data_IF_835673061120
#
_entry.id   IF_835673061120
#
_cell.length_a   1.000
_cell.length_b   1.000
_cell.length_c   1.000
_cell.angle_alpha   90.00
_cell.angle_beta   90.00
_cell.angle_gamma   90.00
#
_symmetry.space_group_name_H-M   'P 1'
#
loop_
_entity.id
_entity.type
_entity.pdbx_description
1 polymer ?
#
# COMPACT_ATOMS: atom_id res chain seq x y z
N UNK A 1 22.77 4.55 12.29
CA UNK A 1 21.61 3.17 12.90
C UNK A 1 21.46 2.51 11.86
N UNK A 2 20.91 3.41 10.44
CA UNK A 2 20.96 2.71 9.38
C UNK A 2 21.81 2.77 7.95
N UNK A 3 22.82 3.58 8.17
CA UNK A 3 24.10 3.93 7.62
C UNK A 3 24.86 2.91 7.42
N UNK A 4 24.62 1.93 8.38
CA UNK A 4 25.94 0.83 8.31
C UNK A 4 25.50 -0.33 7.44
N UNK A 5 24.03 -0.26 7.25
CA UNK A 5 23.58 -1.21 6.58
C UNK A 5 23.92 -1.50 5.32
N UNK A 6 23.55 -2.90 4.26
CA UNK A 6 24.07 -3.27 3.31
C UNK A 6 23.31 -2.33 2.25
N UNK A 7 23.55 -1.50 0.89
CA UNK A 7 22.42 -1.00 0.39
C UNK A 7 21.60 -1.67 0.27
N UNK A 8 21.34 -3.27 -0.21
CA UNK A 8 20.19 -3.83 -0.42
C UNK A 8 18.86 -4.11 0.72
N UNK A 9 19.83 -4.00 2.17
CA UNK A 9 18.60 -4.04 3.40
C UNK A 9 18.13 -2.70 3.19
N UNK A 10 18.32 -1.82 3.33
CA UNK A 10 18.19 0.19 2.60
C UNK A 10 17.19 0.26 1.89
N UNK A 11 17.01 -0.90 0.68
CA UNK A 11 16.60 -0.59 -0.31
C UNK A 11 14.91 -1.29 0.05
N UNK A 12 15.03 -2.45 0.77
CA UNK A 12 13.72 -3.29 1.27
C UNK A 12 13.47 -2.76 2.29
N UNK A 13 13.78 -1.88 3.17
CA UNK A 13 13.31 -1.24 4.48
C UNK A 13 12.37 -0.08 4.15
N UNK A 14 13.29 0.72 2.65
CA UNK A 14 12.10 1.65 1.87
C UNK A 14 11.12 1.25 1.43
N UNK A 15 10.93 -0.09 0.85
CA UNK A 15 10.38 -0.62 -0.07
C UNK A 15 9.28 -1.04 1.49
N UNK A 16 9.18 -1.92 2.42
CA UNK A 16 8.45 -2.28 3.70
C UNK A 16 7.57 -1.19 4.23
N UNK A 17 8.03 0.07 4.13
CA UNK A 17 7.58 1.38 4.84
C UNK A 17 7.03 1.75 3.93
N UNK A 18 7.16 1.49 2.58
CA UNK A 18 6.18 2.28 1.78
C UNK A 18 5.14 1.54 1.44
N UNK A 19 4.99 -0.20 1.55
CA UNK A 19 3.88 -0.73 1.31
C UNK A 19 2.87 -0.59 2.51
N UNK A 20 3.54 -0.49 3.47
CA UNK A 20 2.82 0.20 4.82
C UNK A 20 1.52 1.33 4.84
N UNK A 21 2.70 2.18 4.48
CA UNK A 21 1.58 3.67 4.29
C UNK A 21 0.71 3.92 3.24
N UNK A 22 0.53 3.08 2.32
CA UNK A 22 -0.46 2.88 1.26
C UNK A 22 -1.45 2.60 1.85
N UNK A 23 -1.82 1.98 2.89
CA UNK A 23 -3.18 1.22 3.49
C UNK A 23 -3.78 2.66 5.04
N UNK A 24 -5.16 2.87 4.53
CA UNK A 24 -5.93 3.37 5.00
C UNK A 24 -5.75 5.06 4.39
N UNK A 25 -5.26 5.05 3.30
CA UNK A 25 -5.57 6.38 2.53
C UNK A 25 -6.95 7.28 3.05
N UNK A 26 -6.66 8.38 3.79
CA UNK A 26 -8.04 9.10 3.41
C UNK A 26 -8.88 9.10 1.37
N UNK A 27 -10.18 8.88 1.35
CA UNK A 27 -11.09 9.62 0.32
C UNK A 27 -10.52 10.68 -0.22
N UNK A 28 -8.97 11.42 -0.38
CA UNK A 28 -9.06 12.60 -0.99
C UNK A 28 -9.07 13.03 -2.26
N UNK A 29 -8.81 11.75 -3.18
CA UNK A 29 -8.35 11.88 -4.23
C UNK A 29 -9.45 11.90 -5.45
N UNK A 30 -9.35 12.74 -6.79
CA UNK A 30 -11.02 13.15 -7.64
C UNK A 30 -11.04 11.90 -8.38
N UNK A 31 -10.30 10.99 -8.33
CA UNK A 31 -10.34 9.44 -8.84
C UNK A 31 -11.57 8.82 -8.37
N UNK A 32 -11.40 8.86 -6.79
CA UNK A 32 -12.01 8.07 -5.61
C UNK A 32 -13.91 8.49 -6.36
N UNK A 33 -14.25 10.09 -6.45
CA UNK A 33 -15.04 10.69 -6.69
C UNK A 33 -15.34 9.83 -8.48
N UNK A 34 -14.85 10.06 -9.14
CA UNK A 34 -15.29 9.45 -10.79
C UNK A 34 -15.89 7.80 -10.90
N UNK A 35 -14.39 7.18 -9.91
CA UNK A 35 -15.28 6.00 -9.77
C UNK A 35 -16.76 5.77 -8.98
N UNK A 36 -16.68 6.28 -7.92
CA UNK A 36 -18.13 6.51 -7.34
C UNK A 36 -19.32 6.78 -8.51
N UNK A 37 -18.96 8.09 -8.68
CA UNK A 37 -20.38 8.52 -10.02
C UNK A 37 -20.17 7.12 -11.11
N UNK A 38 -19.48 6.99 -11.62
CA UNK A 38 -19.33 6.14 -13.06
C UNK A 38 -20.23 4.57 -12.60
N UNK A 39 -20.02 4.33 -11.20
CA UNK A 39 -20.39 2.82 -10.65
C UNK A 39 -21.56 2.90 -10.01
N UNK A 40 -22.48 4.45 -9.58
CA UNK A 40 -23.68 4.79 -9.17
C UNK A 40 -23.44 4.33 -7.90
N UNK A 41 -22.23 4.27 -6.85
CA UNK A 41 -21.98 3.67 -5.79
C UNK A 41 -22.23 4.78 -4.48
N UNK A 42 -23.12 4.54 -3.36
CA UNK A 42 -23.47 5.00 -2.19
C UNK A 42 -21.37 5.56 -1.37
N UNK A 43 -21.58 6.84 -0.90
CA UNK A 43 -20.51 7.24 -0.10
C UNK A 43 -19.77 5.80 0.39
N UNK A 44 -20.45 5.57 1.37
CA UNK A 44 -20.59 4.46 1.81
C UNK A 44 -19.65 3.17 1.72
N UNK A 45 -20.15 2.91 0.32
CA UNK A 45 -19.74 1.75 -0.49
C UNK A 45 -18.71 1.98 -1.33
N UNK A 46 -18.50 2.77 -1.77
CA UNK A 46 -17.17 3.41 -1.86
C UNK A 46 -15.86 3.59 -1.58
N UNK A 47 -16.36 4.12 -0.37
CA UNK A 47 -14.48 4.01 0.52
C UNK A 47 -14.77 2.70 1.34
N UNK A 48 -15.55 2.01 1.40
CA UNK A 48 -15.76 0.90 1.99
C UNK A 48 -14.64 -0.28 1.05
N UNK A 49 -14.80 -0.15 -0.35
CA UNK A 49 -14.51 -1.06 -1.82
C UNK A 49 -12.65 -0.20 -1.71
N UNK A 50 -12.80 1.22 -1.88
CA UNK A 50 -11.31 1.64 -1.90
C UNK A 50 -10.52 0.90 -0.83
N UNK A 51 -10.55 1.28 0.82
CA UNK A 51 -10.05 0.69 1.55
C UNK A 51 -10.05 -0.74 1.75
N UNK A 52 -10.73 -1.56 1.30
CA UNK A 52 -10.46 -3.26 0.76
C UNK A 52 -9.40 -3.43 0.08
N UNK A 53 -9.38 -2.72 -0.83
CA UNK A 53 -8.25 -2.90 -2.54
C UNK A 53 -6.89 -2.07 -1.59
N UNK A 54 -7.02 -0.98 -1.16
CA UNK A 54 -5.86 -0.78 -0.57
C UNK A 54 -5.41 -1.57 0.50
N UNK A 55 -5.99 -1.82 1.28
CA UNK A 55 -5.19 -3.20 2.70
C UNK A 55 -4.99 -4.43 1.45
N UNK A 56 -5.50 -4.50 0.86
CA UNK A 56 -4.96 -6.21 0.19
C UNK A 56 -3.84 -5.88 -0.55
N UNK A 57 -3.62 -4.57 -1.14
CA UNK A 57 -2.26 -4.09 -2.00
C UNK A 57 -0.96 -3.68 -0.73
N UNK A 58 -1.29 -3.33 0.19
CA UNK A 58 -0.67 -2.94 1.18
C UNK A 58 0.23 -4.22 1.95
N UNK A 59 -1.32 -5.23 2.32
CA UNK A 59 -0.28 -6.37 2.70
C UNK A 59 -0.17 -7.72 1.08
N UNK A 60 -0.20 -7.78 0.51
CA UNK A 60 0.68 -7.84 -0.69
C UNK A 60 1.89 -7.93 -1.06
N UNK A 61 1.95 -6.14 -0.82
CA UNK A 61 3.54 -6.00 -1.18
C UNK A 61 4.16 -6.00 0.14
N UNK A 62 3.81 -5.87 0.91
CA UNK A 62 4.53 -6.56 2.65
C UNK A 62 4.84 -7.47 2.38
N UNK A 63 4.46 -8.92 2.16
CA UNK A 63 4.51 -10.04 2.00
C UNK A 63 5.46 -10.24 0.98
N UNK A 64 5.72 -9.43 -0.62
CA UNK A 64 6.33 -9.88 -1.55
C UNK A 64 7.97 -9.15 -0.75
N UNK A 65 7.89 -8.11 -0.30
CA UNK A 65 9.14 -7.33 0.43
C UNK A 65 9.42 -8.26 1.11
N UNK A 66 9.03 -8.95 2.42
CA UNK A 66 9.01 -9.78 2.89
C UNK A 66 10.34 -11.40 2.87
N UNK A 67 8.82 -11.81 1.33
CA UNK A 67 9.86 -13.31 0.84
C UNK A 67 11.14 -12.28 0.07
N UNK A 68 11.08 -11.22 -0.66
CA UNK A 68 12.74 -10.81 -1.10
C UNK A 68 13.58 -10.60 -0.16
N UNK A 69 13.36 -10.25 1.33
CA UNK A 69 13.91 -9.90 2.27
C UNK A 69 14.69 -11.15 2.83
N UNK A 70 13.67 -12.67 2.82
CA UNK A 70 14.32 -14.09 2.90
C UNK A 70 15.79 -14.56 1.48
N UNK A 71 15.63 -14.15 0.63
CA UNK A 71 16.52 -14.71 -0.30
C UNK A 71 17.68 -13.75 -0.84
N UNK A 72 17.71 -12.29 -0.20
CA UNK A 72 18.27 -10.98 -0.01
C UNK A 72 19.27 -10.87 1.43
N UNK A 73 19.19 -11.97 2.67
CA UNK A 73 19.61 -11.91 3.52
C UNK A 73 20.86 -12.76 3.49
#
# INVERSE_FOLDING_TARGET
>A
MVTDASPGLVSLLVLAIGCGSIGLNWVNHSGFWFIKEVFGMTIGQATKTHMIVQTIVSVVGFAAVWVLSLFLT
#
